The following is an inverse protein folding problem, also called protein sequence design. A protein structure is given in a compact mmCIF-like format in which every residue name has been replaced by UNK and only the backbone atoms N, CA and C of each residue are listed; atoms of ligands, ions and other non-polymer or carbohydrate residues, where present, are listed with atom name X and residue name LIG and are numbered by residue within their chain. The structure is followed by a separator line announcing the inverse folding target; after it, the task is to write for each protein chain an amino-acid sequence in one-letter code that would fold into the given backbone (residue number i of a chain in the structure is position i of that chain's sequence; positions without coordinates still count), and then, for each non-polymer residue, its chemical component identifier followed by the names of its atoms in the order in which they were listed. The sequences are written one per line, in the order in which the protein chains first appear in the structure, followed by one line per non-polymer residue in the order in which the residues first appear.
data_IF_348002832940
#
_entry.id   IF_348002832940
#
_cell.length_a   1.000
_cell.length_b   1.000
_cell.length_c   1.000
_cell.angle_alpha   90.00
_cell.angle_beta   90.00
_cell.angle_gamma   90.00
#
_symmetry.space_group_name_H-M   'P 1'
#
loop_
_entity.id
_entity.type
_entity.pdbx_description
1 polymer ?
#
# COMPACT_ATOMS: atom_id res chain seq x y z
N UNK A 1 -9.65 7.68 -29.73
CA UNK A 1 -9.72 7.80 -28.58
C UNK A 1 -9.13 7.10 -27.65
N UNK A 2 -7.74 7.35 -27.45
CA UNK A 2 -6.90 6.38 -25.90
C UNK A 2 -7.68 6.46 -24.74
N UNK A 3 -8.56 5.30 -24.65
CA UNK A 3 -8.91 4.61 -23.25
C UNK A 3 -7.67 5.28 -22.53
N UNK A 4 -7.44 6.43 -21.45
CA UNK A 4 -7.06 6.66 -20.45
C UNK A 4 -7.37 5.49 -19.42
N UNK A 5 -6.89 4.41 -19.08
CA UNK A 5 -7.01 3.36 -18.03
C UNK A 5 -7.22 4.07 -16.44
N UNK A 6 -7.86 3.31 -15.58
CA UNK A 6 -8.45 4.19 -14.61
C UNK A 6 -6.79 4.13 -13.27
N UNK A 7 -6.13 3.97 -13.79
CA UNK A 7 -5.15 3.71 -12.65
C UNK A 7 -3.90 5.25 -13.38
N UNK A 8 -4.07 5.54 -14.62
CA UNK A 8 -3.45 6.77 -15.11
C UNK A 8 -4.46 7.65 -14.68
N UNK A 9 -5.64 7.63 -14.74
CA UNK A 9 -6.40 8.59 -14.63
C UNK A 9 -6.28 9.42 -12.76
N UNK A 10 -5.80 7.81 -11.70
CA UNK A 10 -5.58 7.68 -10.67
C UNK A 10 -4.68 9.12 -10.60
N UNK A 11 -3.23 8.64 -11.04
CA UNK A 11 -1.99 9.35 -11.03
C UNK A 11 -2.08 10.77 -11.43
N UNK A 12 -3.16 11.42 -12.13
CA UNK A 12 -3.32 13.05 -12.29
C UNK A 12 -4.06 13.74 -11.19
N UNK A 13 -5.02 12.87 -10.10
CA UNK A 13 -5.40 13.07 -8.98
C UNK A 13 -4.51 13.73 -7.86
N UNK A 14 -4.87 14.96 -7.03
CA UNK A 14 -3.81 14.86 -5.89
C UNK A 14 -4.31 14.81 -5.04
N UNK A 15 -5.05 13.57 -4.59
CA UNK A 15 -5.75 12.99 -3.43
C UNK A 15 -4.19 12.60 -3.01
N UNK A 16 -4.85 12.69 -1.52
CA UNK A 16 -3.82 12.32 -0.14
C UNK A 16 -3.77 11.13 -0.05
N UNK A 17 -2.47 10.05 -0.15
CA UNK A 17 -2.71 9.03 -0.16
C UNK A 17 -1.27 7.87 1.17
N UNK A 18 -1.89 7.34 1.54
CA UNK A 18 -1.32 6.29 2.27
C UNK A 18 -0.77 4.68 2.02
N UNK A 19 0.25 4.58 1.59
CA UNK A 19 0.96 3.18 1.15
C UNK A 19 1.30 2.64 2.61
N UNK A 20 1.09 1.07 2.62
CA UNK A 20 1.31 0.32 4.13
C UNK A 20 2.24 -0.68 2.80
N UNK A 21 3.24 -0.92 3.67
CA UNK A 21 4.35 -1.95 3.39
C UNK A 21 4.26 -3.34 4.50
N UNK A 22 3.95 -4.75 3.95
CA UNK A 22 3.86 -5.86 4.59
C UNK A 22 4.05 -6.80 4.31
N UNK A 23 4.18 -7.98 5.19
CA UNK A 23 3.99 -9.18 5.06
C UNK A 23 2.89 -10.11 4.28
N UNK A 24 3.00 -10.51 2.83
CA UNK A 24 2.02 -11.22 2.76
C UNK A 24 1.51 -12.75 3.38
N UNK A 25 2.69 -13.43 4.40
CA UNK A 25 2.42 -14.11 4.95
C UNK A 25 1.72 -14.42 6.54
N UNK A 26 1.34 -12.99 6.99
CA UNK A 26 0.75 -13.05 8.09
C UNK A 26 -0.56 -13.20 7.76
N UNK A 27 -1.50 -13.89 8.43
CA UNK A 27 -2.60 -14.81 8.79
C UNK A 27 -3.80 -13.80 9.86
N UNK A 28 -4.82 -14.22 9.10
CA UNK A 28 -6.11 -13.53 9.85
C UNK A 28 -5.99 -14.30 11.63
N UNK A 29 -6.03 -13.01 12.16
CA UNK A 29 -6.03 -13.89 14.20
C UNK A 29 -4.70 -13.74 14.58
N UNK A 30 -3.64 -12.87 13.64
CA UNK A 30 -2.42 -12.31 14.20
C UNK A 30 -2.63 -10.80 14.45
N UNK A 31 -1.54 -10.56 15.71
CA UNK A 31 -1.64 -8.88 16.02
C UNK A 31 -1.54 -8.11 15.25
N UNK A 32 -0.68 -8.11 14.25
CA UNK A 32 -0.07 -7.20 13.64
C UNK A 32 -1.21 -7.20 12.26
N UNK A 33 -1.94 -8.30 11.66
CA UNK A 33 -2.69 -8.52 10.92
C UNK A 33 -4.13 -7.34 11.67
N UNK A 34 -4.72 -7.50 12.81
CA UNK A 34 -5.06 -6.48 13.52
C UNK A 34 -5.10 -5.12 13.59
N UNK A 35 -3.54 -4.83 13.62
CA UNK A 35 -3.17 -3.93 13.66
C UNK A 35 -3.10 -2.88 12.46
N UNK A 36 -3.08 -3.31 11.50
CA UNK A 36 -3.00 -2.83 9.65
C UNK A 36 -4.59 -2.58 9.55
N UNK A 37 -5.52 -3.93 9.73
CA UNK A 37 -6.43 -3.64 9.57
C UNK A 37 -7.62 -2.45 10.53
N UNK A 38 -7.10 -1.98 11.09
CA UNK A 38 -7.26 -1.27 12.37
C UNK A 38 -7.05 0.11 11.94
N UNK A 39 -5.91 0.29 11.31
CA UNK A 39 -4.87 1.24 11.01
C UNK A 39 -5.57 1.82 9.70
N UNK A 40 -6.06 1.09 8.96
CA UNK A 40 -6.86 1.09 7.12
C UNK A 40 -8.07 1.79 7.51
N UNK A 41 -8.59 0.83 8.19
CA UNK A 41 -9.95 1.44 8.44
C UNK A 41 -10.53 3.02 8.97
N UNK A 42 -9.19 3.38 9.41
CA UNK A 42 -9.42 5.07 10.37
C UNK A 42 -9.00 5.66 9.52
N UNK A 43 -8.11 5.58 8.06
CA UNK A 43 -7.59 6.26 6.93
C UNK A 43 -9.16 6.41 6.42
N UNK A 44 -9.75 5.30 6.36
CA UNK A 44 -11.60 5.53 5.27
C UNK A 44 -12.05 6.06 5.82
N UNK A 45 -12.19 6.02 7.20
CA UNK A 45 -13.17 7.10 7.88
C UNK A 45 -12.85 8.70 7.47
N UNK A 46 -11.65 8.80 7.53
CA UNK A 46 -11.17 9.99 7.21
C UNK A 46 -10.75 10.68 5.73
N UNK A 47 -11.73 9.51 5.24
CA UNK A 47 -11.39 9.23 3.38
C UNK A 47 -10.46 9.76 2.63
N UNK A 48 -8.83 9.20 3.11
CA UNK A 48 -7.65 8.96 2.56
C UNK A 48 -7.58 7.65 2.16
N UNK A 49 -6.84 8.02 0.60
CA UNK A 49 -6.99 6.56 0.04
C UNK A 49 -5.85 5.62 0.37
N UNK A 50 -5.67 4.78 0.12
CA UNK A 50 -4.94 3.13 0.67
C UNK A 50 -4.38 2.86 -0.66
N UNK A 51 -3.07 2.72 -0.55
CA UNK A 51 -2.22 2.14 -1.88
C UNK A 51 -1.56 0.97 -0.86
N UNK A 52 -1.30 -0.39 -1.18
CA UNK A 52 -0.91 -1.68 -0.88
C UNK A 52 -0.27 -2.53 -2.74
N UNK A 53 0.68 -3.17 -2.16
CA UNK A 53 0.80 -4.39 -2.94
C UNK A 53 -0.33 -5.28 -3.19
N UNK A 54 -1.30 -5.38 -3.19
CA UNK A 54 -2.41 -5.96 -3.19
C UNK A 54 -2.91 -7.03 -2.94
N UNK A 55 -1.84 -7.88 -2.50
CA UNK A 55 -2.02 -9.31 -2.28
C UNK A 55 -2.42 -9.68 -0.84
N UNK A 56 -2.41 -10.93 -0.64
CA UNK A 56 -2.59 -11.90 1.13
C UNK A 56 -2.10 -10.93 2.20
N UNK A 57 -2.45 -11.56 3.44
CA UNK A 57 -1.95 -11.02 4.25
C UNK A 57 -1.45 -9.74 4.79
N UNK A 58 -0.72 -8.72 5.57
CA UNK A 58 -1.09 -7.21 5.44
C UNK A 58 -1.56 -6.62 4.51
N UNK A 59 -1.43 -6.79 3.45
CA UNK A 59 -2.07 -6.10 1.96
C UNK A 59 -3.25 -6.33 2.11
N UNK A 60 -4.01 -7.63 2.61
CA UNK A 60 -5.15 -8.24 2.74
C UNK A 60 -6.09 -7.27 4.03
N UNK A 61 -5.28 -7.51 4.96
CA UNK A 61 -5.73 -6.92 6.19
C UNK A 61 -5.89 -5.24 5.84
N UNK A 62 -5.00 -4.67 5.30
CA UNK A 62 -5.07 -3.56 5.10
C UNK A 62 -6.44 -2.92 4.21
N UNK A 63 -6.28 -3.86 2.98
CA UNK A 63 -7.60 -3.00 2.03
C UNK A 63 -9.12 -3.52 2.84
N UNK A 64 -9.33 -4.79 3.52
CA UNK A 64 -10.40 -5.26 4.33
C UNK A 64 -10.81 -3.67 5.48
N UNK A 65 -10.05 -3.60 5.99
CA UNK A 65 -9.98 -2.68 6.94
C UNK A 65 -10.36 -1.17 6.20
N UNK A 66 -9.79 -1.18 5.24
CA UNK A 66 -10.12 -0.08 4.28
C UNK A 66 -11.69 0.29 3.81
N UNK A 67 -11.74 -0.97 3.46
CA UNK A 67 -12.97 -1.35 2.52
C UNK A 67 -14.01 -1.23 3.87
N UNK A 68 -13.78 -1.40 5.18
CA UNK A 68 -15.01 -1.56 6.17
C UNK A 68 -14.87 -0.11 6.50
N UNK A 69 -14.01 0.72 6.94
CA UNK A 69 -14.08 2.07 7.26
C UNK A 69 -14.83 3.06 6.18
N UNK A 70 -14.73 2.49 4.96
CA UNK A 70 -15.37 3.06 4.03
C UNK A 70 -17.17 3.04 4.06
N UNK A 71 -17.53 1.70 4.23
CA UNK A 71 -18.94 1.51 4.62
C UNK A 71 -19.78 2.44 5.77
N UNK A 72 -18.82 2.30 6.92
CA UNK A 72 -19.28 3.23 8.21
C UNK A 72 -19.56 4.51 7.62
N UNK A 73 -18.07 5.29 7.23
CA UNK A 73 -18.31 6.35 7.19
C UNK A 73 -19.10 7.51 5.86
N UNK A 74 -19.00 6.72 4.44
CA UNK A 74 -19.60 6.71 3.59
C UNK A 74 -19.13 7.61 2.33
N UNK A 75 -17.70 8.10 3.09
CA UNK A 75 -16.60 8.42 2.81
C UNK A 75 -15.86 7.85 1.10
N UNK A 76 -15.98 8.82 0.61
CA UNK A 76 -15.14 8.12 -0.95
C UNK A 76 -13.82 8.38 -0.67
N UNK A 77 -13.31 6.82 -1.16
CA UNK A 77 -11.46 7.08 -1.24
C UNK A 77 -11.32 5.81 -1.62
N UNK A 78 -10.47 5.51 -1.97
CA UNK A 78 -9.98 4.22 -3.05
C UNK A 78 -8.46 3.57 -2.34
N UNK A 79 -9.03 1.85 -2.72
CA UNK A 79 -8.24 1.31 -2.36
C UNK A 79 -7.00 0.57 -3.58
N UNK A 80 -6.18 1.04 -3.52
CA UNK A 80 -5.36 0.92 -4.90
C UNK A 80 -4.05 0.28 -4.89
N UNK A 81 -4.25 -1.49 -5.94
CA UNK A 81 -3.41 -2.32 -5.71
C UNK A 81 -2.37 -1.88 -6.59
N UNK A 82 -1.27 -2.22 -6.44
CA UNK A 82 0.28 -2.35 -7.37
C UNK A 82 0.67 -3.73 -7.17
N UNK A 83 0.47 -4.38 -7.80
CA UNK A 83 0.46 -5.84 -7.92
C UNK A 83 1.99 -6.17 -9.00
N UNK A 84 2.77 -7.52 -8.97
CA UNK A 84 3.89 -7.87 -10.25
C UNK A 84 3.27 -9.10 -10.32
N UNK A 85 3.87 -8.85 -11.53
CA UNK A 85 3.71 -10.37 -12.16
C UNK A 85 4.62 -11.13 -11.94
N UNK A 86 4.78 -12.39 -11.29
CA UNK A 86 5.44 -13.22 -10.72
C UNK A 86 5.12 -14.56 -11.61
N UNK A 87 5.81 -15.53 -11.58
CA UNK A 87 6.14 -17.20 -12.53
C UNK A 87 4.78 -17.68 -11.81
N UNK A 88 4.59 -17.68 -10.46
CA UNK A 88 3.64 -18.13 -9.64
C UNK A 88 2.62 -16.86 -9.41
N UNK A 89 1.38 -16.71 -9.66
CA UNK A 89 -0.05 -15.73 -10.19
C UNK A 89 0.00 -15.60 -8.41
N UNK A 90 0.28 -14.02 -8.32
CA UNK A 90 -0.46 -13.97 -6.77
C UNK A 90 -1.40 -13.12 -7.59
N UNK A 91 -2.87 -13.62 -6.99
CA UNK A 91 -3.92 -12.79 -7.71
C UNK A 91 -3.99 -11.52 -6.60
N UNK A 92 -4.99 -10.45 -6.92
CA UNK A 92 -5.52 -9.08 -6.36
C UNK A 92 -6.73 -9.81 -5.10
N UNK A 93 -6.31 -9.37 -4.09
CA UNK A 93 -7.68 -9.74 -2.84
C UNK A 93 -8.60 -8.71 -3.20
N UNK A 94 -9.62 -9.44 -2.95
CA UNK A 94 -11.12 -8.91 -3.18
C UNK A 94 -11.49 -7.41 -3.04
N UNK A 95 -10.60 -6.74 -2.14
CA UNK A 95 -11.39 -5.45 -1.22
C UNK A 95 -10.28 -4.24 -1.98
N UNK A 96 -9.49 -4.30 -3.79
CA UNK A 96 -8.74 -3.71 -4.02
C UNK A 96 -9.59 -3.14 -5.56
N UNK A 97 -10.25 -1.52 -5.37
CA UNK A 97 -10.84 -0.83 -6.18
C UNK A 97 -9.78 -0.23 -7.48
N UNK A 98 -8.86 -0.10 -7.36
CA UNK A 98 -7.67 0.13 -8.48
C UNK A 98 -6.46 -0.83 -8.78
N UNK A 99 -6.47 -1.34 -9.71
CA UNK A 99 -5.55 -2.34 -9.94
C UNK A 99 -4.29 -2.13 -11.34
N UNK A 100 -3.29 -2.20 -10.46
CA UNK A 100 -2.13 -1.77 -11.74
C UNK A 100 -1.62 -3.52 -11.71
N UNK A 101 -0.85 -3.98 -12.44
CA UNK A 101 0.07 -5.24 -12.27
C UNK A 101 1.00 -5.05 -13.40
N UNK A 102 2.23 -4.66 -12.19
CA UNK A 102 3.60 -4.46 -13.29
C UNK A 102 4.63 -5.55 -13.25
N UNK A 103 5.24 -5.75 -14.84
CA UNK A 103 6.13 -6.76 -15.37
C UNK A 103 7.59 -6.76 -14.45
N UNK A 104 8.11 -5.27 -14.12
CA UNK A 104 9.09 -5.07 -13.37
C UNK A 104 9.25 -4.47 -12.32
N UNK A 105 9.70 -5.15 -10.62
CA UNK A 105 9.55 -4.72 -9.83
C UNK A 105 10.16 -3.26 -9.64
N UNK A 106 11.07 -2.30 -10.33
CA UNK A 106 11.48 -1.05 -10.44
C UNK A 106 10.41 -0.19 -10.56
N UNK A 107 9.71 -0.49 -11.95
CA UNK A 107 8.31 0.26 -12.22
C UNK A 107 7.18 0.36 -11.18
N UNK A 108 7.43 -1.00 -10.65
CA UNK A 108 5.70 -1.00 -9.29
C UNK A 108 6.81 0.09 -7.97
N UNK A 109 7.85 -0.05 -7.75
CA UNK A 109 8.80 0.61 -6.85
C UNK A 109 8.41 2.15 -7.33
N UNK A 110 8.91 2.16 -8.21
CA UNK A 110 8.48 3.57 -8.28
C UNK A 110 6.75 4.31 -8.69
N UNK A 111 5.81 3.72 -8.86
CA UNK A 111 4.11 3.82 -9.10
C UNK A 111 4.16 3.87 -7.46
N UNK A 112 5.01 3.16 -6.54
CA UNK A 112 4.34 3.64 -5.33
C UNK A 112 4.90 5.24 -4.83
N UNK A 113 6.34 5.03 -4.90
CA UNK A 113 6.58 6.43 -5.24
C UNK A 113 5.90 7.61 -5.52
N UNK A 114 5.54 7.46 -6.18
CA UNK A 114 4.38 8.56 -7.15
C UNK A 114 3.29 8.67 -6.51
N UNK A 115 2.90 7.65 -5.81
CA UNK A 115 1.38 7.80 -5.29
C UNK A 115 1.24 8.16 -4.21
N UNK A 116 2.68 8.04 -3.02
CA UNK A 116 2.47 7.89 -1.63
C UNK A 116 2.81 9.01 -0.97
N UNK A 117 2.00 9.84 -0.38
CA UNK A 117 1.99 10.89 0.76
C UNK A 117 2.92 10.70 2.18
N UNK A 118 2.56 9.65 2.45
CA UNK A 118 3.43 8.59 3.82
C UNK A 118 3.34 7.07 3.16
N UNK A 119 4.49 6.60 3.96
CA UNK A 119 4.61 5.27 3.98
C UNK A 119 4.44 5.11 5.62
N UNK A 120 4.04 3.68 5.32
CA UNK A 120 3.84 2.94 6.71
C UNK A 120 4.41 1.57 6.64
N UNK A 121 5.83 0.82 7.23
CA UNK A 121 6.03 -0.04 7.05
C UNK A 121 5.74 -0.81 8.02
N UNK A 122 5.33 -2.05 8.01
CA UNK A 122 4.47 -3.27 8.90
C UNK A 122 5.63 -4.32 8.72
N UNK A 123 5.08 -5.21 9.81
CA UNK A 123 5.75 -6.18 9.48
C UNK A 123 5.92 -6.96 8.55
N UNK A 124 7.17 -7.63 7.99
CA UNK A 124 7.67 -8.16 7.13
C UNK A 124 8.65 -9.01 6.82
N UNK A 125 9.03 -9.45 5.48
CA UNK A 125 10.35 -10.27 5.01
C UNK A 125 11.05 -8.57 4.13
N UNK A 126 11.89 -9.46 3.11
CA UNK A 126 12.79 -9.05 2.03
C UNK A 126 12.30 -8.33 1.42
N UNK A 127 11.03 -8.66 0.39
CA UNK A 127 9.69 -7.31 -0.06
C UNK A 127 9.63 -6.44 1.13
N UNK A 128 9.18 -6.60 1.99
CA UNK A 128 9.01 -5.24 2.56
C UNK A 128 10.27 -4.43 3.23
N UNK A 129 11.05 -4.63 3.35
CA UNK A 129 12.68 -4.12 3.55
C UNK A 129 12.95 -3.93 2.30
N UNK A 130 12.88 -4.15 1.50
CA UNK A 130 13.07 -3.61 -0.02
C UNK A 130 12.70 -2.04 -0.16
N UNK A 131 10.92 -2.20 0.33
CA UNK A 131 10.23 -1.07 -0.07
C UNK A 131 10.59 0.16 0.35
N UNK A 132 10.96 -0.36 2.35
CA UNK A 132 11.11 0.42 2.77
C UNK A 132 12.34 1.03 2.46
N UNK A 133 13.41 0.64 1.95
CA UNK A 133 14.84 0.96 2.39
C UNK A 133 14.78 1.83 0.43
N UNK A 134 14.06 1.59 -0.58
CA UNK A 134 13.96 2.05 -2.03
C UNK A 134 13.38 3.23 -1.73
N UNK A 135 12.53 3.64 -0.88
CA UNK A 135 11.65 4.81 -0.22
C UNK A 135 12.89 5.50 0.45
N UNK A 136 13.43 5.14 1.40
CA UNK A 136 14.53 5.82 2.29
C UNK A 136 15.37 6.41 1.29
N UNK A 137 15.98 5.62 0.40
CA UNK A 137 17.31 5.85 -0.40
C UNK A 137 17.12 6.97 -1.44
N UNK A 138 15.60 7.12 -1.56
CA UNK A 138 15.19 8.08 -3.13
C UNK A 138 15.25 9.44 -1.95
N UNK A 139 14.50 9.39 -1.07
CA UNK A 139 14.40 10.40 -0.05
C UNK A 139 16.05 10.63 0.15
N UNK A 140 17.13 9.95 0.57
CA UNK A 140 18.19 10.47 0.67
C UNK A 140 19.46 10.80 0.01
N UNK A 141 18.40 10.77 -1.36
CA UNK A 141 19.52 11.58 -3.05
C UNK A 141 18.41 12.38 -3.17
N UNK A 142 17.74 13.00 -2.53
CA UNK A 142 16.94 14.14 -2.83
C UNK A 142 16.22 13.66 -4.51
N UNK A 143 15.61 12.22 -4.47
CA UNK A 143 15.03 11.95 -5.71
C UNK A 143 13.40 12.29 -5.92
N UNK A 144 13.29 11.89 -4.37
CA UNK A 144 11.69 12.71 -4.24
C UNK A 144 11.76 13.64 -3.04
N UNK A 145 10.80 13.75 -2.60
CA UNK A 145 10.54 14.80 -1.75
C UNK A 145 10.37 14.07 -0.68
N UNK A 146 10.87 14.30 0.61
CA UNK A 146 10.84 13.79 1.98
C UNK A 146 8.97 13.51 2.49
N UNK A 147 8.60 12.38 2.80
CA UNK A 147 7.40 11.80 3.16
C UNK A 147 7.82 11.50 4.33
N UNK A 148 6.38 11.12 5.30
CA UNK A 148 6.88 10.74 6.27
C UNK A 148 6.84 8.88 6.29
N UNK A 149 7.64 8.46 6.90
CA UNK A 149 8.01 7.04 7.18
C UNK A 149 8.08 6.42 8.43
N UNK A 150 6.93 5.76 8.48
CA UNK A 150 6.09 5.06 9.95
C UNK A 150 6.52 3.80 10.15
N UNK A 151 7.13 3.37 10.96
CA UNK A 151 7.76 1.66 11.04
C UNK A 151 6.77 1.25 12.11
N UNK A 152 5.95 0.19 11.73
CA UNK A 152 4.62 -0.18 12.52
C UNK A 152 4.84 -1.88 13.45
N UNK A 153 5.29 -2.00 14.05
CA UNK A 153 5.66 -3.13 15.22
C UNK A 153 7.48 -3.52 15.75
N UNK A 154 6.99 -4.09 16.67
CA UNK A 154 8.40 -4.45 17.32
C UNK A 154 9.44 -4.72 16.65
N UNK A 155 9.42 -5.53 15.42
CA UNK A 155 10.74 -5.99 14.66
C UNK A 155 11.63 -4.74 14.06
N UNK A 156 11.36 -3.61 14.02
CA UNK A 156 11.99 -2.53 14.14
C UNK A 156 12.63 -1.39 14.89
N UNK A 157 12.74 -2.50 16.37
CA UNK A 157 13.75 -1.98 17.56
C UNK A 157 14.96 -1.77 17.05
N UNK A 158 15.42 -3.20 16.18
CA UNK A 158 16.67 -3.61 16.09
C UNK A 158 17.32 -2.70 14.64
N UNK A 159 16.73 -2.74 14.03
CA UNK A 159 17.05 -1.77 12.57
C UNK A 159 17.61 -0.50 12.81
#
# INVERSE_FOLDING_TARGET
MIKINRFEKELKNKDFRVSIFGSARIKKGDQHYKQVYELAKFLALDGIDLVTGGGPGLMEAASHGHKEGKKISGIKSHTIGLGIKLPKAQMFNQSITIRKKSDKFSTRLDDFMILSNVVVVASGGVGTILELFYTWQLMQVNHICNIPIILLGDMWYDL
#
